data_IF_124693308798
#
_entry.id   IF_124693308798
#
_cell.length_a   1.000
_cell.length_b   1.000
_cell.length_c   1.000
_cell.angle_alpha   90.00
_cell.angle_beta   90.00
_cell.angle_gamma   90.00
#
_symmetry.space_group_name_H-M   'P 1'
#
loop_
_entity.id
_entity.type
_entity.pdbx_description
1 polymer ?
#
# COMPACT_ATOMS: atom_id res chain seq x y z
N UNK A 1 4.65 30.80 -33.81
CA UNK A 1 4.88 30.17 -32.17
C UNK A 1 5.19 30.93 -31.32
N UNK A 2 3.86 30.51 -30.37
CA UNK A 2 3.71 31.14 -29.25
C UNK A 2 5.17 30.83 -28.31
N UNK A 3 5.82 32.25 -28.07
CA UNK A 3 7.00 32.55 -27.18
C UNK A 3 6.21 32.04 -25.80
N UNK A 4 6.66 31.21 -24.83
CA UNK A 4 6.69 31.03 -23.86
C UNK A 4 7.10 32.25 -23.06
N UNK A 5 6.15 32.71 -22.56
CA UNK A 5 6.02 34.00 -21.72
C UNK A 5 6.19 33.53 -20.10
N UNK A 6 6.99 34.51 -19.55
CA UNK A 6 6.55 34.13 -18.18
C UNK A 6 5.29 34.44 -17.43
N UNK A 7 3.91 34.73 -17.82
CA UNK A 7 3.05 34.78 -17.80
C UNK A 7 2.52 33.11 -17.87
N UNK A 8 2.49 32.28 -19.28
CA UNK A 8 2.44 31.19 -18.80
C UNK A 8 3.37 30.08 -18.13
N UNK A 9 4.58 30.19 -17.51
CA UNK A 9 5.16 30.27 -16.53
C UNK A 9 4.34 29.84 -15.27
N UNK A 10 4.08 30.93 -14.80
CA UNK A 10 3.10 31.25 -13.68
C UNK A 10 1.95 31.18 -13.55
N UNK A 11 1.39 30.45 -15.06
CA UNK A 11 -0.23 29.52 -15.07
C UNK A 11 -0.10 28.14 -14.73
N UNK A 12 1.36 27.93 -15.54
CA UNK A 12 1.83 25.92 -14.86
C UNK A 12 2.17 25.91 -13.30
N UNK A 13 2.81 27.14 -12.99
CA UNK A 13 2.66 26.91 -11.30
C UNK A 13 1.71 26.68 -10.38
N UNK A 14 0.44 27.64 -11.08
CA UNK A 14 -0.63 27.59 -10.15
C UNK A 14 -1.17 26.19 -10.25
N UNK A 15 -1.52 25.57 -11.23
CA UNK A 15 -2.15 24.51 -11.58
C UNK A 15 -1.02 23.17 -11.19
N UNK A 16 0.04 23.38 -10.95
CA UNK A 16 1.11 22.73 -9.95
C UNK A 16 0.52 22.75 -8.71
N UNK A 17 -0.07 23.64 -8.03
CA UNK A 17 -0.19 24.26 -6.76
C UNK A 17 -1.62 23.51 -6.51
N UNK A 18 -2.34 23.78 -7.14
CA UNK A 18 -3.95 23.22 -7.17
C UNK A 18 -3.59 21.70 -7.26
N UNK A 19 -3.08 20.96 -8.16
CA UNK A 19 -2.86 19.79 -8.13
C UNK A 19 -2.27 19.41 -6.52
N UNK A 20 -1.06 20.12 -5.91
CA UNK A 20 -0.64 19.45 -4.79
C UNK A 20 -1.49 19.63 -3.54
N UNK A 21 -2.63 20.19 -3.65
CA UNK A 21 -3.36 20.42 -2.42
C UNK A 21 -4.40 18.92 -2.71
N UNK A 22 -4.85 18.45 -3.96
CA UNK A 22 -5.39 17.23 -3.70
C UNK A 22 -4.69 16.31 -3.55
N UNK A 23 -3.05 16.25 -3.97
CA UNK A 23 -2.26 15.21 -3.46
C UNK A 23 -1.96 15.07 -2.26
N UNK A 24 -1.94 16.09 -1.17
CA UNK A 24 -1.83 16.50 0.16
C UNK A 24 -3.27 15.47 0.73
N UNK A 25 -3.99 15.46 0.21
CA UNK A 25 -5.42 14.95 0.86
C UNK A 25 -4.88 13.51 0.71
N UNK A 26 -5.29 13.01 -0.83
CA UNK A 26 -5.12 12.01 -1.19
C UNK A 26 -3.62 11.27 -0.24
N UNK A 27 -2.80 11.49 -0.23
CA UNK A 27 -1.33 10.96 0.50
C UNK A 27 -1.54 10.96 2.24
N UNK A 28 -2.27 12.13 2.61
CA UNK A 28 -3.13 11.36 3.89
C UNK A 28 -3.96 10.31 4.04
N UNK A 29 -4.28 10.13 3.36
CA UNK A 29 -5.10 8.55 3.09
C UNK A 29 -4.68 7.34 2.69
N UNK A 30 -3.39 7.18 2.18
CA UNK A 30 -1.79 6.23 2.03
C UNK A 30 -1.93 5.62 2.68
N UNK A 31 -2.24 4.65 3.61
CA UNK A 31 -1.70 3.49 4.28
C UNK A 31 -0.84 2.79 3.29
N UNK A 32 0.35 3.21 3.90
CA UNK A 32 1.64 1.60 3.50
C UNK A 32 1.35 0.78 4.19
N UNK A 33 1.55 -0.57 4.03
CA UNK A 33 1.22 -1.98 5.06
C UNK A 33 2.83 -2.86 4.07
N UNK A 34 2.96 -3.81 5.14
CA UNK A 34 3.98 -4.51 4.55
C UNK A 34 3.53 -5.25 3.07
N UNK A 35 2.80 -5.57 3.12
CA UNK A 35 1.60 -6.16 2.19
C UNK A 35 0.63 -4.59 0.86
N UNK A 36 0.75 -3.70 0.99
CA UNK A 36 0.15 -2.75 0.26
C UNK A 36 0.71 -1.32 0.22
N UNK A 37 1.64 -1.82 -0.88
CA UNK A 37 2.68 -0.24 -1.21
C UNK A 37 2.00 0.66 -2.40
N UNK A 38 2.22 1.97 -2.29
CA UNK A 38 1.71 2.78 -3.38
C UNK A 38 2.73 2.79 -4.22
N UNK A 39 1.91 2.57 -5.31
CA UNK A 39 2.39 1.61 -6.88
C UNK A 39 1.86 3.19 -7.53
N UNK A 40 2.72 3.93 -8.62
CA UNK A 40 2.77 5.00 -9.56
C UNK A 40 4.02 4.07 -10.21
N UNK A 41 3.90 3.83 -11.25
CA UNK A 41 4.76 3.03 -12.52
C UNK A 41 4.76 4.28 -13.65
N UNK A 42 5.44 5.19 -13.27
CA UNK A 42 4.94 6.00 -14.48
C UNK A 42 6.96 6.15 -15.13
N UNK A 43 7.23 5.64 -16.04
CA UNK A 43 8.53 5.66 -16.66
C UNK A 43 8.84 6.47 -17.06
N UNK A 44 8.30 7.74 -17.05
CA UNK A 44 8.57 9.19 -17.15
C UNK A 44 9.55 9.86 -16.10
N UNK A 45 8.94 9.25 -14.77
CA UNK A 45 9.62 10.05 -13.34
C UNK A 45 11.18 9.21 -13.18
N UNK A 46 12.37 10.03 -13.23
CA UNK A 46 13.63 9.88 -13.14
C UNK A 46 13.52 8.86 -11.40
N UNK A 47 12.90 8.62 -10.58
CA UNK A 47 12.83 8.28 -9.51
C UNK A 47 11.87 7.70 -8.91
N UNK A 48 11.72 6.41 -8.55
CA UNK A 48 10.25 5.98 -7.88
C UNK A 48 10.48 6.76 -6.68
N UNK A 49 8.95 6.92 -6.42
CA UNK A 49 8.31 7.59 -4.75
C UNK A 49 7.45 6.85 -4.47
N UNK A 50 6.86 6.82 -3.09
CA UNK A 50 6.02 6.28 -2.34
C UNK A 50 5.13 6.73 -1.96
N UNK A 51 4.55 7.97 -2.13
CA UNK A 51 3.83 9.29 -2.15
C UNK A 51 3.61 9.99 -3.35
N UNK A 52 2.52 10.33 -3.64
CA UNK A 52 2.09 11.66 -5.19
C UNK A 52 3.03 12.58 -4.48
N UNK A 53 3.11 13.28 -3.69
CA UNK A 53 3.84 14.25 -2.84
C UNK A 53 5.27 14.00 -3.77
N UNK A 54 6.15 12.93 -3.24
CA UNK A 54 7.20 12.82 -4.01
C UNK A 54 7.67 12.75 -5.69
N UNK A 55 6.33 12.33 -5.85
CA UNK A 55 6.34 12.71 -7.70
C UNK A 55 6.29 13.51 -8.32
N UNK A 56 4.93 14.93 -7.48
CA UNK A 56 4.96 16.02 -7.45
C UNK A 56 6.29 17.16 -7.50
N UNK A 57 7.15 16.44 -6.04
CA UNK A 57 8.21 17.37 -6.36
C UNK A 57 9.11 16.64 -7.52
N UNK A 58 8.86 15.98 -8.11
CA UNK A 58 10.09 15.52 -9.54
C UNK A 58 9.18 16.66 -10.57
N UNK A 59 7.92 16.72 -10.75
CA UNK A 59 7.37 17.84 -11.69
C UNK A 59 8.28 19.25 -11.32
N UNK A 60 7.88 19.19 -10.10
CA UNK A 60 8.41 20.76 -9.50
C UNK A 60 9.93 21.25 -9.78
N UNK A 61 10.67 19.98 -9.86
CA UNK A 61 12.12 19.88 -10.80
C UNK A 61 12.10 20.44 -12.00
N UNK A 62 11.85 19.59 -12.44
CA UNK A 62 11.01 19.62 -14.09
C UNK A 62 10.60 21.01 -14.79
N UNK A 63 10.10 21.56 -14.15
CA UNK A 63 9.55 23.32 -14.09
C UNK A 63 10.53 24.26 -13.86
N UNK A 64 10.83 24.11 -12.65
CA UNK A 64 12.26 24.68 -12.39
C UNK A 64 13.32 24.65 -13.33
N UNK A 65 13.65 23.68 -13.86
CA UNK A 65 14.54 23.35 -14.66
C UNK A 65 14.34 24.20 -16.48
N UNK A 66 12.80 23.91 -16.78
CA UNK A 66 12.33 24.36 -17.88
C UNK A 66 12.16 25.78 -17.89
N UNK A 67 12.09 26.92 -16.39
CA UNK A 67 12.04 27.91 -16.27
C UNK A 67 13.82 28.43 -16.73
N UNK A 68 14.82 27.77 -15.94
CA UNK A 68 15.60 27.51 -16.07
C UNK A 68 16.69 28.42 -17.50
N UNK A 69 16.24 27.22 -18.14
CA UNK A 69 16.62 27.29 -19.76
C UNK A 69 15.97 28.37 -20.71
N UNK A 70 14.96 28.88 -20.20
CA UNK A 70 13.85 29.94 -20.96
C UNK A 70 14.84 31.20 -20.62
N UNK A 71 15.06 31.23 -19.05
CA UNK A 71 15.92 32.61 -18.67
C UNK A 71 17.51 32.83 -19.23
N UNK A 72 17.86 31.43 -19.17
CA UNK A 72 19.57 30.98 -19.99
C UNK A 72 18.74 31.13 -21.36
N UNK A 73 18.17 31.50 -22.16
CA UNK A 73 18.27 31.66 -23.54
C UNK A 73 18.40 30.35 -24.21
N UNK A 74 17.85 29.31 -23.43
CA UNK A 74 18.43 28.03 -23.68
C UNK A 74 18.04 27.34 -25.28
N UNK A 75 18.72 26.37 -26.35
CA UNK A 75 17.93 26.51 -27.24
C UNK A 75 16.71 25.82 -27.54
N UNK A 76 16.26 26.32 -28.72
CA UNK A 76 14.85 26.38 -28.79
C UNK A 76 14.08 24.49 -28.52
N UNK A 77 14.93 23.45 -28.91
CA UNK A 77 14.85 22.20 -28.98
C UNK A 77 15.05 21.57 -27.26
N UNK A 78 15.64 22.24 -26.85
CA UNK A 78 15.84 21.87 -25.19
C UNK A 78 14.45 22.59 -24.38
N UNK A 79 14.50 23.48 -24.79
CA UNK A 79 12.74 23.89 -24.12
C UNK A 79 11.90 23.49 -24.45
N UNK A 80 11.68 23.24 -25.46
CA UNK A 80 10.81 21.64 -25.88
C UNK A 80 10.42 20.17 -25.38
N UNK A 81 11.83 19.81 -25.03
CA UNK A 81 12.11 18.83 -24.07
C UNK A 81 11.10 18.90 -22.91
N UNK A 82 12.45 19.59 -22.33
CA UNK A 82 11.57 20.03 -21.02
C UNK A 82 9.93 20.24 -20.76
N UNK A 83 9.69 21.45 -22.12
CA UNK A 83 8.09 21.19 -22.03
C UNK A 83 6.75 20.18 -22.01
N UNK A 84 7.88 19.08 -22.68
CA UNK A 84 7.36 17.87 -23.41
C UNK A 84 7.52 16.81 -22.03
N UNK A 85 8.33 16.65 -21.68
CA UNK A 85 8.82 16.14 -20.15
C UNK A 85 7.53 16.26 -18.47
N UNK A 86 7.30 17.85 -18.56
CA UNK A 86 6.59 18.42 -17.74
C UNK A 86 5.46 18.44 -18.09
N UNK A 87 4.65 18.27 -19.40
CA UNK A 87 3.45 18.25 -19.73
C UNK A 87 3.10 16.78 -19.36
N UNK A 88 4.05 15.34 -19.43
CA UNK A 88 4.00 14.29 -19.96
C UNK A 88 3.80 13.96 -18.05
N UNK A 89 4.58 14.30 -17.35
CA UNK A 89 5.04 14.02 -15.75
C UNK A 89 3.47 14.75 -15.30
N UNK A 90 3.10 15.49 -15.47
CA UNK A 90 2.06 16.37 -15.01
C UNK A 90 0.60 15.68 -15.18
N UNK A 91 0.50 15.57 -16.74
CA UNK A 91 -0.65 14.58 -16.59
C UNK A 91 -1.05 13.01 -16.47
N UNK A 92 -0.18 12.66 -16.53
CA UNK A 92 -0.01 11.23 -15.50
C UNK A 92 -0.57 11.41 -14.24
N UNK A 93 0.43 12.05 -13.48
CA UNK A 93 -0.26 12.11 -12.20
C UNK A 93 -1.54 12.59 -12.14
N UNK A 94 -1.99 13.58 -12.92
CA UNK A 94 -3.11 14.12 -12.83
C UNK A 94 -4.11 13.56 -13.13
N UNK A 95 -3.98 12.43 -14.09
CA UNK A 95 -5.22 11.55 -14.42
C UNK A 95 -4.99 10.13 -13.48
N UNK A 96 -4.00 10.05 -12.57
CA UNK A 96 -3.90 9.34 -11.53
C UNK A 96 -4.99 10.21 -10.25
N UNK A 97 -4.48 10.99 -9.74
CA UNK A 97 -5.33 11.72 -8.63
C UNK A 97 -6.82 12.10 -9.13
N UNK A 98 -7.47 12.47 -10.40
CA UNK A 98 -8.65 12.26 -11.26
C UNK A 98 -9.54 10.99 -10.81
N UNK A 99 -8.24 9.73 -10.98
CA UNK A 99 -9.28 8.48 -11.16
C UNK A 99 -9.54 8.51 -9.27
N UNK A 100 -8.77 8.61 -8.38
CA UNK A 100 -8.67 8.33 -7.15
C UNK A 100 -9.67 9.49 -6.71
N UNK A 101 -10.26 10.30 -6.80
CA UNK A 101 -11.44 10.77 -6.52
C UNK A 101 -12.83 10.71 -7.36
N UNK A 102 -12.33 10.04 -8.29
CA UNK A 102 -13.38 9.26 -8.81
C UNK A 102 -14.19 7.62 -7.91
N UNK A 103 -13.28 7.45 -7.28
CA UNK A 103 -13.33 6.18 -5.54
C UNK A 103 -12.59 4.90 -6.69
N UNK A 104 -11.42 5.36 -7.73
CA UNK A 104 -10.68 4.04 -7.97
C UNK A 104 -9.52 3.96 -7.31
N UNK A 105 -9.59 4.47 -5.70
CA UNK A 105 -8.28 4.28 -4.80
C UNK A 105 -7.68 3.20 -4.96
N UNK A 106 -7.98 2.09 -5.38
CA UNK A 106 -7.56 0.65 -5.71
C UNK A 106 -5.98 0.72 -6.98
N UNK A 107 -6.45 1.85 -7.00
CA UNK A 107 -4.91 1.54 -8.64
C UNK A 107 -3.84 2.42 -7.60
N UNK A 108 -4.09 3.01 -6.54
CA UNK A 108 -3.02 3.27 -5.99
C UNK A 108 -1.83 2.35 -5.57
N UNK A 109 -2.51 1.25 -5.42
CA UNK A 109 -1.77 0.19 -4.57
C UNK A 109 -1.51 -1.28 -5.48
N UNK A 110 -0.47 -1.94 -5.78
CA UNK A 110 -0.44 -3.37 -6.04
C UNK A 110 -0.09 -3.75 -4.47
N UNK A 111 -0.54 -5.30 -4.42
CA UNK A 111 -0.89 -6.13 -3.50
C UNK A 111 0.77 -7.01 -4.00
N UNK A 112 1.65 -6.63 -3.78
CA UNK A 112 2.93 -7.72 -3.90
C UNK A 112 2.78 -9.10 -3.00
N UNK A 113 1.78 -9.36 -2.34
CA UNK A 113 1.89 -10.31 -1.59
C UNK A 113 2.06 -11.59 -2.72
N UNK A 114 3.53 -12.35 -2.95
CA UNK A 114 3.98 -13.41 -3.57
C UNK A 114 2.96 -14.81 -2.85
N UNK A 115 2.72 -15.56 -3.73
CA UNK A 115 1.68 -16.86 -3.16
C UNK A 115 2.48 -17.06 -1.92
N UNK A 116 3.70 -16.99 -1.77
CA UNK A 116 4.14 -17.58 -0.05
C UNK A 116 4.09 -16.47 0.71
N UNK A 117 4.33 -15.28 0.34
CA UNK A 117 3.86 -14.32 1.52
C UNK A 117 2.59 -14.18 1.98
N UNK A 118 1.32 -14.44 1.31
CA UNK A 118 -0.13 -14.83 1.70
C UNK A 118 -0.22 -15.79 2.70
N UNK A 119 0.30 -16.85 2.25
CA UNK A 119 0.52 -18.40 2.94
C UNK A 119 1.15 -17.98 4.13
N UNK A 120 2.36 -17.05 4.30
CA UNK A 120 2.76 -16.70 5.36
C UNK A 120 2.17 -15.97 6.24
N UNK A 121 1.15 -14.72 5.48
CA UNK A 121 0.74 -14.31 6.59
C UNK A 121 -0.47 -14.53 7.10
N UNK A 122 -1.27 -15.43 6.58
CA UNK A 122 -2.22 -16.88 6.81
C UNK A 122 -1.75 -17.56 8.03
N UNK A 123 -0.45 -18.25 7.60
CA UNK A 123 0.05 -18.95 9.04
C UNK A 123 0.61 -18.01 10.22
N UNK A 124 0.64 -16.82 9.86
CA UNK A 124 0.88 -15.75 11.66
C UNK A 124 -0.15 -15.64 12.12
N UNK A 125 -1.30 -15.06 11.86
CA UNK A 125 -2.80 -15.32 12.11
C UNK A 125 -2.96 -16.18 12.93
N UNK A 126 -2.81 -17.41 12.41
CA UNK A 126 -3.24 -18.60 12.39
C UNK A 126 -2.56 -18.77 13.83
N UNK A 127 -1.29 -18.94 14.15
CA UNK A 127 -0.18 -19.12 15.18
C UNK A 127 -0.80 -18.47 16.19
N UNK A 128 -1.32 -17.16 15.96
CA UNK A 128 -1.76 -15.88 17.11
C UNK A 128 -3.31 -16.14 17.33
N UNK A 129 -4.09 -16.89 16.75
CA UNK A 129 -5.14 -17.72 17.32
C UNK A 129 -5.18 -19.15 17.69
N UNK A 130 -4.07 -19.89 17.43
CA UNK A 130 -3.95 -20.94 18.38
C UNK A 130 -3.17 -20.56 19.00
N UNK A 131 -2.41 -19.60 19.59
CA UNK A 131 -1.77 -19.46 21.18
C UNK A 131 -2.77 -19.01 22.44
N UNK A 132 -4.16 -18.43 21.48
CA UNK A 132 -5.32 -17.60 22.49
C UNK A 132 -6.04 -19.02 22.73
N UNK A 133 -6.27 -19.96 21.89
CA UNK A 133 -6.91 -21.32 22.13
C UNK A 133 -6.24 -21.89 23.24
N UNK A 134 -5.09 -22.41 23.10
CA UNK A 134 -3.98 -22.98 24.15
C UNK A 134 -4.43 -22.00 25.39
N UNK A 135 -4.32 -21.03 25.56
CA UNK A 135 -4.20 -19.55 26.52
C UNK A 135 -6.00 -20.23 27.05
N UNK A 136 -6.75 -19.98 26.36
CA UNK A 136 -8.27 -20.73 26.65
C UNK A 136 -8.67 -21.76 27.36
N UNK A 137 -7.85 -22.68 26.82
CA UNK A 137 -7.73 -24.22 27.20
C UNK A 137 -7.14 -24.01 28.76
N UNK A 138 -6.15 -24.10 28.40
CA UNK A 138 -5.38 -23.54 30.20
C UNK A 138 -6.37 -22.83 31.38
N UNK A 139 -6.84 -21.95 31.14
CA UNK A 139 -7.56 -21.27 31.83
C UNK A 139 -8.99 -22.09 32.50
N UNK A 140 -9.72 -22.89 31.31
CA UNK A 140 -10.44 -23.49 31.65
C UNK A 140 -10.03 -24.66 32.32
N UNK A 141 -8.87 -25.44 32.06
CA UNK A 141 -8.44 -26.51 32.56
C UNK A 141 -8.04 -26.39 34.39
N UNK A 142 -7.35 -25.19 34.57
CA UNK A 142 -7.46 -24.84 35.70
C UNK A 142 -8.22 -24.39 36.57
N UNK A 143 -9.18 -23.70 36.02
CA UNK A 143 -10.92 -23.80 36.60
C UNK A 143 -11.07 -24.87 36.65
N UNK A 144 -11.22 -26.31 35.84
CA UNK A 144 -11.81 -27.70 36.41
C UNK A 144 -10.86 -28.10 37.22
N UNK A 145 -9.81 -27.90 37.49
CA UNK A 145 -8.96 -28.34 38.59
C UNK A 145 -9.12 -28.05 39.75
N UNK A 146 -9.23 -26.44 40.47
CA UNK A 146 -10.05 -25.93 41.27
C UNK A 146 -11.82 -25.99 42.03
N UNK A 147 -12.47 -26.61 40.89
CA UNK A 147 -14.13 -26.89 40.81
C UNK A 147 -14.43 -28.36 41.49
N UNK A 148 -14.70 -28.41 42.68
CA UNK A 148 -15.37 -29.44 43.33
C UNK A 148 -17.21 -29.49 43.16
N UNK A 149 -17.33 -28.91 42.26
CA UNK A 149 -19.13 -28.09 42.39
C UNK A 149 -19.67 -28.84 41.12
N UNK A 150 -21.51 -28.77 41.17
CA UNK A 150 -21.98 -28.88 40.10
C UNK A 150 -21.10 -28.30 38.40
N UNK A 151 -20.58 -27.60 38.49
CA UNK A 151 -20.60 -26.90 37.04
C UNK A 151 -19.47 -27.57 35.92
N UNK A 152 -18.44 -28.68 36.96
CA UNK A 152 -17.37 -29.44 36.12
C UNK A 152 -18.03 -29.84 34.58
N UNK A 153 -19.42 -30.17 34.50
CA UNK A 153 -19.75 -30.76 33.95
C UNK A 153 -19.29 -30.04 32.48
N UNK A 154 -20.39 -28.76 32.70
CA UNK A 154 -20.15 -27.39 31.66
C UNK A 154 -18.85 -27.38 31.31
N UNK A 155 -17.77 -26.89 32.16
CA UNK A 155 -16.33 -26.30 31.95
C UNK A 155 -15.73 -27.78 30.92
N UNK A 156 -15.95 -29.07 31.10
CA UNK A 156 -15.86 -30.18 30.50
C UNK A 156 -16.00 -29.92 29.41
N UNK A 157 -17.06 -29.42 29.02
CA UNK A 157 -17.49 -29.40 27.41
C UNK A 157 -17.31 -28.40 26.58
N UNK A 158 -17.18 -27.11 27.43
CA UNK A 158 -16.06 -25.94 26.93
C UNK A 158 -14.86 -26.36 26.58
N UNK A 159 -14.36 -27.11 27.65
CA UNK A 159 -13.08 -27.75 27.29
C UNK A 159 -12.85 -28.67 25.66
N UNK A 160 -13.89 -29.64 25.54
CA UNK A 160 -13.70 -30.18 24.67
C UNK A 160 -14.57 -29.19 23.29
N UNK A 161 -15.15 -28.26 23.42
CA UNK A 161 -15.15 -27.66 22.38
C UNK A 161 -14.19 -27.00 21.81
N UNK A 162 -13.47 -26.44 23.31
CA UNK A 162 -12.03 -25.20 22.51
C UNK A 162 -11.31 -26.26 21.82
N UNK A 163 -11.05 -27.43 22.25
CA UNK A 163 -10.22 -28.16 21.89
C UNK A 163 -10.66 -28.96 20.22
N UNK A 164 -11.85 -29.40 20.08
CA UNK A 164 -11.98 -29.21 18.87
C UNK A 164 -12.11 -28.12 17.62
N UNK A 165 -12.16 -27.28 17.93
CA UNK A 165 -11.48 -25.70 17.65
C UNK A 165 -10.27 -25.68 17.21
N UNK A 166 -9.58 -25.89 18.58
CA UNK A 166 -8.02 -26.19 18.12
C UNK A 166 -7.33 -27.35 17.26
N UNK A 167 -7.97 -28.05 17.09
CA UNK A 167 -7.84 -29.28 15.99
C UNK A 167 -8.26 -28.70 14.86
N UNK A 168 -9.22 -28.04 14.49
CA UNK A 168 -9.44 -27.89 12.94
C UNK A 168 -8.72 -26.24 12.49
N UNK A 169 -8.06 -26.00 13.75
CA UNK A 169 -7.38 -25.02 13.11
C UNK A 169 -5.92 -25.24 12.95
N UNK A 170 -5.52 -26.13 13.62
CA UNK A 170 -4.51 -26.81 13.48
C UNK A 170 -3.93 -27.84 12.28
N UNK A 171 -5.45 -28.86 11.34
CA UNK A 171 -5.61 -29.14 10.08
C UNK A 171 -5.27 -27.91 9.21
N UNK A 172 -5.98 -26.83 9.31
CA UNK A 172 -6.09 -25.55 8.54
C UNK A 172 -4.37 -24.98 8.37
N UNK A 173 -3.94 -25.02 9.21
CA UNK A 173 -1.89 -24.91 9.53
C UNK A 173 -1.29 -25.99 8.68
N UNK A 174 -1.70 -26.66 8.66
CA UNK A 174 -1.41 -28.47 8.19
C UNK A 174 -1.13 -28.03 6.77
N UNK A 175 -2.30 -27.73 6.41
CA UNK A 175 -2.43 -27.25 4.30
C UNK A 175 -2.13 -26.63 4.50
N UNK A 176 -2.00 -24.75 4.99
CA UNK A 176 -1.45 -24.04 4.59
C UNK A 176 0.14 -24.29 4.65
N UNK A 177 0.76 -24.98 5.34
CA UNK A 177 2.06 -25.42 6.01
C UNK A 177 2.72 -26.35 4.27
N UNK A 178 1.68 -27.09 3.92
CA UNK A 178 1.87 -28.33 2.87
C UNK A 178 1.74 -27.34 1.60
N UNK A 179 1.38 -26.56 1.19
CA UNK A 179 0.51 -25.20 0.30
C UNK A 179 1.85 -24.35 0.08
N UNK A 180 3.05 -24.16 1.35
CA UNK A 180 3.82 -23.42 1.40
C UNK A 180 4.90 -24.59 0.48
N UNK A 181 5.01 -25.55 1.06
CA UNK A 181 6.21 -26.51 0.55
C UNK A 181 5.97 -26.85 -0.54
N UNK A 182 4.69 -26.46 -1.45
CA UNK A 182 4.52 -26.66 -3.03
C UNK A 182 5.08 -25.63 -3.63
N UNK A 183 5.12 -24.37 -2.57
CA UNK A 183 5.29 -23.50 -3.99
C UNK A 183 7.06 -23.12 -3.99
N UNK A 184 7.63 -24.06 -4.28
CA UNK A 184 8.94 -24.22 -4.07
C UNK A 184 9.65 -23.17 -5.38
N UNK A 185 10.46 -22.90 -4.81
CA UNK A 185 11.53 -21.63 -5.17
C UNK A 185 12.52 -21.99 -6.80
N UNK A 186 11.87 -21.06 -7.74
CA UNK A 186 12.06 -20.87 -8.86
C UNK A 186 12.98 -18.90 -8.61
#
# INVERSE_FOLDING_TARGET
>A
MAQLDSGSIQQLQAQLNALKLRCIKIDSEIKQTENRCFVFEAHQFPKRSLTLLGYLTQIEKTLNSLESCISKKRSELLIKIECEKFVVQFQLLLQLVQSVDKGKASLLYKSYSSPKEKIFQQLKKQSEYEHRLIAMISEQEELLADDNGCDRAYTKEKIEALKGRFQKCNSFTQKLEFQLEEIDDE
#
